data_IF_428402773434
#
_entry.id   IF_428402773434
#
_cell.length_a   1.000
_cell.length_b   1.000
_cell.length_c   1.000
_cell.angle_alpha   90.00
_cell.angle_beta   90.00
_cell.angle_gamma   90.00
#
_symmetry.space_group_name_H-M   'P 1'
#
loop_
_entity.id
_entity.type
_entity.pdbx_description
1 polymer ?
#
# COMPACT_ATOMS: atom_id res chain seq x y z
N UNK A 1 25.84 26.77 -16.32
CA UNK A 1 24.33 26.60 -17.09
C UNK A 1 24.51 25.26 -16.84
N UNK A 2 24.19 24.83 -15.90
CA UNK A 2 23.72 22.89 -14.98
C UNK A 2 22.39 22.61 -15.24
N UNK A 3 22.15 22.01 -16.95
CA UNK A 3 21.33 21.53 -17.12
C UNK A 3 20.81 20.17 -16.16
N UNK A 4 19.49 20.29 -15.67
CA UNK A 4 18.87 19.41 -14.88
C UNK A 4 18.37 18.71 -15.98
N UNK A 5 18.81 17.56 -16.31
CA UNK A 5 18.39 16.55 -17.31
C UNK A 5 18.21 15.20 -16.44
N UNK A 6 16.68 15.60 -15.99
CA UNK A 6 15.94 14.40 -15.01
C UNK A 6 16.35 13.33 -16.12
N UNK A 7 16.92 12.36 -15.78
CA UNK A 7 17.13 11.34 -16.25
C UNK A 7 16.10 10.39 -15.72
N UNK A 8 14.94 9.53 -16.24
CA UNK A 8 14.38 8.68 -15.54
C UNK A 8 15.47 7.28 -15.51
N UNK A 9 15.67 7.49 -13.70
CA UNK A 9 16.27 6.19 -13.35
C UNK A 9 15.44 6.01 -11.86
N UNK A 10 15.44 4.20 -11.95
CA UNK A 10 15.25 3.31 -10.73
C UNK A 10 15.58 3.81 -9.61
N UNK A 11 15.00 3.61 -8.49
CA UNK A 11 15.07 3.65 -7.18
C UNK A 11 14.86 2.57 -6.37
N UNK A 12 16.08 1.84 -6.18
CA UNK A 12 15.76 0.71 -4.87
C UNK A 12 15.77 1.29 -2.98
N UNK A 13 15.10 1.27 -2.22
CA UNK A 13 15.05 1.85 -1.16
C UNK A 13 15.49 0.51 -0.38
N UNK A 14 16.44 0.66 0.83
CA UNK A 14 16.62 -0.10 1.45
C UNK A 14 16.71 -0.31 2.57
N UNK A 15 15.75 -0.99 3.47
CA UNK A 15 15.39 -1.06 5.18
C UNK A 15 15.97 -1.72 5.68
N UNK A 16 16.18 -1.77 7.15
CA UNK A 16 16.38 -2.79 8.26
C UNK A 16 15.44 -1.82 9.69
N UNK A 17 14.99 -2.83 10.14
CA UNK A 17 14.10 -2.99 11.51
C UNK A 17 14.12 -3.82 11.96
N UNK A 18 12.97 -3.73 13.33
CA UNK A 18 12.31 -4.64 13.89
C UNK A 18 10.54 -4.08 13.77
N UNK A 19 10.32 -4.54 15.27
CA UNK A 19 8.48 -3.71 15.07
C UNK A 19 8.62 -2.46 15.75
N UNK A 20 9.59 -1.98 15.96
CA UNK A 20 9.37 -0.56 16.82
C UNK A 20 10.38 0.33 16.13
N UNK A 21 11.16 0.05 15.44
CA UNK A 21 12.67 0.72 14.98
C UNK A 21 12.47 0.41 12.97
N UNK A 22 12.85 1.25 12.52
CA UNK A 22 13.28 1.23 10.98
C UNK A 22 14.17 2.39 10.80
N UNK A 23 15.55 1.68 10.16
CA UNK A 23 16.62 2.57 9.39
C UNK A 23 16.88 2.52 7.92
N UNK A 24 16.91 3.23 7.27
CA UNK A 24 17.26 3.71 6.13
C UNK A 24 18.51 3.31 5.77
N UNK A 25 18.78 1.98 5.40
CA UNK A 25 20.07 1.67 5.40
C UNK A 25 20.88 2.62 3.80
N UNK A 26 19.74 3.12 2.37
CA UNK A 26 19.94 3.39 1.22
C UNK A 26 18.95 3.38 0.39
N UNK A 27 19.44 4.56 -0.44
CA UNK A 27 18.38 4.67 -2.24
C UNK A 27 19.33 4.56 -2.97
N UNK A 28 20.02 3.43 -3.12
CA UNK A 28 20.96 3.65 -4.57
C UNK A 28 19.92 3.25 -5.87
N UNK A 29 20.24 4.20 -6.60
CA UNK A 29 20.19 4.25 -8.20
C UNK A 29 20.49 3.20 -9.26
N UNK A 30 19.56 2.75 -10.05
CA UNK A 30 20.10 2.10 -10.90
C UNK A 30 19.27 2.24 -12.23
N UNK A 31 19.82 1.14 -13.25
CA UNK A 31 19.17 1.63 -14.34
C UNK A 31 19.05 -0.05 -14.53
N UNK A 32 18.33 -0.46 -15.59
CA UNK A 32 17.77 -1.96 -16.39
C UNK A 32 18.90 -1.85 -17.39
N UNK A 33 19.93 -2.68 -17.47
CA UNK A 33 20.56 -3.61 -18.55
C UNK A 33 20.23 -4.50 -19.47
N UNK A 34 20.75 -4.77 -20.51
CA UNK A 34 20.08 -5.83 -21.47
C UNK A 34 20.24 -6.94 -21.01
N UNK A 35 21.32 -6.80 -20.41
CA UNK A 35 21.63 -8.56 -19.68
C UNK A 35 21.71 -8.56 -18.68
N UNK A 36 21.01 -8.19 -17.13
CA UNK A 36 21.02 -8.17 -16.37
C UNK A 36 19.26 -7.83 -16.33
N UNK A 37 18.84 -8.92 -15.33
CA UNK A 37 17.36 -8.70 -14.65
C UNK A 37 16.91 -7.81 -13.62
N UNK A 38 15.95 -7.35 -13.80
CA UNK A 38 15.77 -6.78 -12.41
C UNK A 38 15.72 -7.41 -11.03
N UNK A 39 15.91 -8.41 -10.47
CA UNK A 39 15.61 -9.52 -9.56
C UNK A 39 17.07 -9.37 -9.39
N UNK A 40 18.40 -9.63 -9.96
CA UNK A 40 19.50 -9.81 -9.98
C UNK A 40 20.20 -8.65 -9.39
N UNK A 41 19.86 -7.19 -10.36
CA UNK A 41 20.15 -5.82 -9.85
C UNK A 41 19.47 -5.67 -8.70
N UNK A 42 18.27 -5.76 -8.21
CA UNK A 42 18.15 -5.23 -6.63
C UNK A 42 19.06 -6.17 -5.61
N UNK A 43 18.87 -7.47 -5.86
CA UNK A 43 19.59 -8.31 -5.36
C UNK A 43 21.08 -7.93 -4.87
N UNK A 44 21.87 -7.66 -5.44
CA UNK A 44 22.95 -6.84 -5.59
C UNK A 44 23.50 -5.43 -4.96
N UNK A 45 22.35 -4.94 -5.07
CA UNK A 45 22.30 -3.75 -4.55
C UNK A 45 22.23 -3.66 -2.81
N UNK A 46 21.03 -4.59 -2.91
CA UNK A 46 20.04 -4.69 -1.35
C UNK A 46 22.23 -5.48 -0.70
N UNK A 47 22.56 -6.43 -1.14
CA UNK A 47 23.65 -7.73 -0.36
C UNK A 47 24.54 -6.39 -0.27
N UNK A 48 24.90 -5.61 -0.71
CA UNK A 48 25.88 -4.36 -0.81
C UNK A 48 25.41 -3.81 -0.13
N UNK A 49 24.05 -3.28 0.29
CA UNK A 49 23.92 -2.18 1.65
C UNK A 49 24.19 -2.74 2.64
N UNK A 50 23.59 -4.16 2.68
CA UNK A 50 23.53 -4.75 3.65
C UNK A 50 24.96 -4.95 4.61
N UNK A 51 26.12 -5.02 3.61
CA UNK A 51 27.19 -5.95 3.79
C UNK A 51 28.13 -4.13 4.35
N UNK A 52 27.91 -3.31 3.28
CA UNK A 52 28.57 -1.50 3.91
C UNK A 52 28.43 -0.99 5.16
N UNK A 53 26.62 -2.10 5.99
CA UNK A 53 26.43 -1.17 6.97
C UNK A 53 26.44 -2.20 8.04
N UNK A 54 27.42 -3.40 7.36
CA UNK A 54 27.38 -4.59 8.33
C UNK A 54 26.17 -5.71 9.43
N UNK A 55 25.21 -5.33 7.99
CA UNK A 55 23.74 -6.61 8.90
C UNK A 55 23.24 -7.69 7.79
N UNK A 56 24.62 -7.98 6.85
CA UNK A 56 24.43 -9.21 6.08
C UNK A 56 24.17 -10.63 7.40
N UNK A 57 24.51 -10.88 8.27
CA UNK A 57 24.25 -12.07 8.96
C UNK A 57 23.18 -11.58 10.17
N UNK A 58 22.47 -10.48 9.92
CA UNK A 58 21.34 -10.14 11.31
C UNK A 58 20.31 -10.02 10.50
N UNK A 59 19.86 -10.21 9.30
CA UNK A 59 18.49 -10.37 8.68
C UNK A 59 17.85 -11.23 8.92
N UNK A 60 16.46 -11.50 9.62
CA UNK A 60 15.95 -13.17 9.57
C UNK A 60 14.82 -13.07 8.84
N UNK A 61 13.67 -11.84 8.46
CA UNK A 61 12.80 -11.86 7.54
C UNK A 61 13.64 -10.86 6.03
N UNK A 62 12.60 -10.81 5.30
CA UNK A 62 12.77 -10.25 4.51
C UNK A 62 11.33 -9.17 3.59
N UNK A 63 10.80 -8.29 4.41
CA UNK A 63 9.60 -7.72 3.11
C UNK A 63 9.99 -7.39 2.01
N UNK A 64 9.06 -8.07 1.16
CA UNK A 64 8.95 -6.83 -0.26
C UNK A 64 7.91 -7.06 -1.39
N UNK A 65 7.67 -6.19 -2.14
CA UNK A 65 6.24 -6.07 -2.67
C UNK A 65 6.18 -7.72 -3.99
N UNK A 66 5.43 -8.51 -4.16
CA UNK A 66 5.07 -9.35 -5.01
C UNK A 66 5.48 -9.33 -6.26
N UNK A 67 6.21 -8.37 -7.12
CA UNK A 67 6.46 -7.82 -8.49
C UNK A 67 7.02 -8.98 -8.25
N UNK A 68 6.86 -9.42 -10.03
CA UNK A 68 8.03 -10.65 -10.79
C UNK A 68 9.36 -10.72 -10.64
N UNK A 69 9.77 -9.13 -10.86
CA UNK A 69 11.43 -9.05 -10.43
C UNK A 69 11.68 -9.39 -9.24
N UNK A 70 10.69 -9.28 -7.81
CA UNK A 70 11.31 -9.91 -6.46
C UNK A 70 10.83 -11.23 -6.64
N UNK A 71 9.87 -11.95 -6.91
CA UNK A 71 9.39 -13.28 -7.20
C UNK A 71 9.13 -14.16 -7.88
N UNK A 72 9.66 -13.31 -9.22
CA UNK A 72 9.59 -14.64 -10.72
C UNK A 72 10.40 -15.60 -10.20
N UNK A 73 10.17 -16.79 -11.01
CA UNK A 73 10.83 -18.37 -11.22
C UNK A 73 12.72 -17.68 -11.41
N UNK A 74 13.31 -18.70 -11.13
CA UNK A 74 14.42 -18.34 -11.06
C UNK A 74 15.61 -17.38 -11.21
N UNK A 75 15.06 -15.55 -11.23
CA UNK A 75 15.62 -14.93 -11.80
C UNK A 75 15.14 -13.72 -10.25
N UNK A 76 14.23 -13.96 -9.60
CA UNK A 76 14.00 -13.96 -8.51
C UNK A 76 15.13 -12.75 -7.55
N UNK A 77 15.05 -11.02 -7.11
CA UNK A 77 15.84 -10.82 -5.98
C UNK A 77 16.04 -11.47 -4.56
N UNK A 78 14.51 -12.44 -4.39
CA UNK A 78 14.61 -12.40 -3.10
C UNK A 78 15.38 -13.87 -2.72
N UNK A 79 15.43 -15.07 -3.98
CA UNK A 79 16.23 -15.94 -4.15
C UNK A 79 17.66 -15.60 -4.11
N UNK A 80 18.09 -14.50 -5.01
CA UNK A 80 19.33 -13.87 -5.31
C UNK A 80 20.12 -13.83 -3.97
N UNK A 81 19.19 -12.78 -3.36
CA UNK A 81 19.62 -12.33 -1.51
C UNK A 81 20.03 -13.64 -0.70
N UNK A 82 18.95 -14.66 -0.77
CA UNK A 82 19.98 -15.82 -0.14
C UNK A 82 20.83 -16.40 -0.51
N UNK A 83 20.81 -16.57 -1.29
CA UNK A 83 22.04 -17.48 -2.29
C UNK A 83 23.23 -16.57 -2.29
N UNK A 84 23.62 -15.11 -2.07
CA UNK A 84 24.34 -14.31 -1.97
C UNK A 84 24.43 -14.08 -0.40
N UNK A 85 23.84 -14.36 0.45
CA UNK A 85 23.84 -13.85 1.57
C UNK A 85 24.16 -15.51 2.40
N UNK A 86 24.20 -16.78 1.77
CA UNK A 86 24.32 -18.10 2.09
C UNK A 86 23.37 -18.83 2.70
N UNK A 87 22.13 -17.78 3.01
CA UNK A 87 21.44 -18.49 4.63
C UNK A 87 20.06 -18.32 3.97
N UNK A 88 18.87 -19.00 4.08
CA UNK A 88 17.55 -18.73 4.05
C UNK A 88 17.29 -17.45 4.69
N UNK A 89 16.49 -16.86 4.45
CA UNK A 89 15.65 -15.94 5.16
C UNK A 89 14.22 -16.10 5.41
N UNK A 90 13.37 -15.63 6.31
CA UNK A 90 11.46 -15.29 5.94
C UNK A 90 11.31 -14.40 5.10
N UNK A 91 10.04 -15.21 4.31
CA UNK A 91 9.51 -14.20 3.19
C UNK A 91 8.32 -13.90 3.36
N UNK A 92 8.00 -12.71 4.40
CA UNK A 92 6.85 -12.26 4.12
C UNK A 92 6.09 -11.17 3.41
N UNK A 93 5.89 -11.65 2.40
CA UNK A 93 5.92 -10.78 1.06
C UNK A 93 4.90 -9.89 0.92
N UNK A 94 4.48 -8.55 0.64
CA UNK A 94 3.22 -8.22 0.64
C UNK A 94 2.49 -7.92 1.79
N UNK A 95 3.51 -7.99 2.92
CA UNK A 95 3.13 -7.48 4.38
C UNK A 95 2.10 -6.03 4.29
N UNK A 96 2.74 -5.55 3.15
CA UNK A 96 1.49 -4.13 3.68
C UNK A 96 0.53 -3.82 2.55
N UNK A 97 0.47 -5.43 1.88
CA UNK A 97 -0.67 -4.94 0.98
C UNK A 97 -2.04 -6.44 1.46
N UNK A 98 -1.72 -6.46 2.94
CA UNK A 98 -2.95 -7.54 2.65
C UNK A 98 -4.13 -6.77 3.17
N UNK A 99 -4.04 -5.72 3.61
CA UNK A 99 -5.55 -4.82 3.61
C UNK A 99 -6.12 -4.94 2.22
N UNK A 100 -5.37 -4.21 1.31
CA UNK A 100 -5.63 -4.11 -0.24
C UNK A 100 -6.20 -5.47 -0.48
N UNK A 101 -5.41 -7.00 -0.36
CA UNK A 101 -6.25 -7.83 -0.83
C UNK A 101 -7.82 -8.50 -0.14
N UNK A 102 -7.56 -8.36 0.75
CA UNK A 102 -9.26 -8.27 1.76
C UNK A 102 -10.09 -6.80 1.35
N UNK A 103 -9.56 -5.79 1.07
CA UNK A 103 -10.52 -4.82 0.16
C UNK A 103 -11.12 -5.26 -1.33
N UNK A 104 -10.18 -5.84 -1.91
CA UNK A 104 -10.32 -6.25 -3.54
C UNK A 104 -11.23 -7.32 -3.50
N UNK A 105 -11.32 -8.66 -2.32
CA UNK A 105 -12.29 -9.17 -2.46
C UNK A 105 -13.91 -9.18 -2.19
N UNK A 106 -13.80 -7.79 -1.21
CA UNK A 106 -15.23 -6.69 -1.13
C UNK A 106 -15.37 -6.18 -2.53
N UNK A 107 -14.48 -5.29 -3.10
CA UNK A 107 -14.81 -5.42 -4.73
C UNK A 107 -15.37 -6.03 -5.65
N UNK A 108 -15.21 -7.32 -5.57
CA UNK A 108 -15.37 -8.30 -6.31
C UNK A 108 -16.64 -9.24 -5.70
N UNK A 109 -16.54 -9.42 -4.53
CA UNK A 109 -18.62 -9.94 -3.75
C UNK A 109 -19.25 -9.01 -4.34
N UNK A 110 -18.98 -7.63 -4.10
CA UNK A 110 -19.84 -6.29 -4.51
C UNK A 110 -20.45 -5.95 -5.91
N UNK A 111 -19.54 -7.10 -6.85
CA UNK A 111 -19.75 -6.93 -8.49
C UNK A 111 -19.35 -5.52 -8.60
N UNK A 112 -18.61 -4.76 -8.34
CA UNK A 112 -18.88 -3.22 -8.26
C UNK A 112 -18.00 -3.16 -9.98
N UNK A 113 -17.02 -4.10 -10.58
CA UNK A 113 -16.59 -4.21 -11.72
C UNK A 113 -16.59 -5.87 -12.10
N UNK A 114 -16.89 -6.14 -12.91
CA UNK A 114 -16.41 -7.32 -13.68
C UNK A 114 -15.45 -8.07 -14.24
N UNK A 115 -14.30 -7.03 -14.27
CA UNK A 115 -12.89 -7.02 -15.22
C UNK A 115 -11.92 -7.15 -14.01
N UNK A 116 -11.37 -8.43 -14.90
CA UNK A 116 -10.10 -9.34 -14.18
C UNK A 116 -8.65 -8.29 -14.15
N UNK A 117 -9.42 -7.31 -15.31
CA UNK A 117 -7.96 -5.89 -15.40
C UNK A 117 -7.38 -5.48 -13.70
N UNK A 118 -5.76 -5.54 -13.41
CA UNK A 118 -5.30 -4.72 -12.52
C UNK A 118 -5.95 -3.75 -12.57
N UNK A 119 -6.55 -2.54 -13.72
CA UNK A 119 -7.21 -1.47 -13.64
C UNK A 119 -8.39 -1.33 -13.68
N UNK A 120 -9.09 -0.67 -12.22
CA UNK A 120 -10.26 -0.05 -11.85
C UNK A 120 -10.92 0.97 -12.75
N UNK A 121 -11.84 -0.07 -13.88
CA UNK A 121 -12.24 1.01 -14.55
C UNK A 121 -12.95 2.66 -13.99
N UNK A 122 -13.84 1.96 -13.12
CA UNK A 122 -14.40 2.76 -12.14
C UNK A 122 -13.59 3.98 -11.49
N UNK A 123 -12.24 3.83 -11.21
CA UNK A 123 -11.94 4.60 -10.53
C UNK A 123 -10.65 5.77 -11.45
N UNK A 124 -10.65 4.54 -12.95
CA UNK A 124 -9.93 5.59 -13.91
C UNK A 124 -10.80 6.79 -14.38
N UNK A 125 -11.68 6.48 -14.76
CA UNK A 125 -13.01 7.44 -15.12
C UNK A 125 -13.37 8.61 -13.88
N UNK A 126 -12.98 8.26 -12.66
CA UNK A 126 -13.37 9.01 -11.45
C UNK A 126 -12.37 10.06 -11.63
N UNK A 127 -11.13 9.42 -11.40
CA UNK A 127 -9.94 10.63 -11.84
C UNK A 127 -9.79 11.24 -12.74
N UNK A 128 -10.46 10.81 -14.21
CA UNK A 128 -10.57 11.61 -14.99
C UNK A 128 -11.45 13.10 -15.19
N UNK A 129 -12.42 12.41 -14.41
CA UNK A 129 -13.94 13.61 -14.50
C UNK A 129 -13.34 14.01 -12.90
N UNK A 130 -12.79 14.01 -12.35
CA UNK A 130 -12.70 14.32 -10.47
C UNK A 130 -12.38 16.11 -10.83
N UNK A 131 -12.00 16.75 -12.10
CA UNK A 131 -12.30 18.45 -11.40
C UNK A 131 -13.79 19.02 -12.31
N UNK A 132 -14.57 17.71 -12.51
CA UNK A 132 -15.92 18.35 -13.37
C UNK A 132 -16.70 17.63 -11.58
N UNK A 133 -16.50 17.23 -10.22
CA UNK A 133 -16.78 17.23 -9.28
C UNK A 133 -16.58 18.87 -8.52
N UNK A 134 -18.08 18.69 -7.88
CA UNK A 134 -18.06 20.18 -6.72
C UNK A 134 -16.64 19.87 -5.73
N UNK A 135 -16.04 20.47 -6.10
CA UNK A 135 -14.56 20.05 -4.70
C UNK A 135 -15.22 20.60 -3.51
N UNK A 136 -16.18 21.61 -3.22
CA UNK A 136 -17.14 22.48 -2.16
C UNK A 136 -18.01 21.81 -2.02
N UNK A 137 -18.54 21.18 -2.52
CA UNK A 137 -19.96 20.69 -2.27
C UNK A 137 -20.06 20.80 -0.46
N UNK A 138 -21.45 21.34 -0.32
CA UNK A 138 -21.49 21.61 1.29
C UNK A 138 -22.92 20.18 1.53
N UNK A 139 -22.80 18.98 0.31
CA UNK A 139 -24.45 18.38 0.66
C UNK A 139 -23.90 16.77 1.38
N UNK A 140 -24.94 16.86 2.10
CA UNK A 140 -25.30 16.01 3.32
C UNK A 140 -25.02 14.89 2.60
N UNK A 141 -24.00 14.38 3.17
CA UNK A 141 -23.32 12.84 2.94
C UNK A 141 -24.26 11.58 3.72
N UNK A 142 -24.70 10.87 2.45
CA UNK A 142 -25.41 9.71 3.05
C UNK A 142 -24.67 8.96 4.43
N UNK A 143 -25.01 8.85 5.43
CA UNK A 143 -24.27 8.20 6.23
C UNK A 143 -25.37 6.64 6.76
N UNK A 144 -24.33 5.86 6.77
CA UNK A 144 -24.91 4.46 7.70
C UNK A 144 -25.62 5.11 8.69
N UNK A 145 -26.89 4.36 8.81
CA UNK A 145 -27.78 4.56 9.88
C UNK A 145 -28.09 3.38 9.71
N UNK A 146 -27.98 2.71 11.25
CA UNK A 146 -28.41 1.28 11.35
C UNK A 146 -29.75 0.99 11.72
N UNK A 147 -30.02 0.47 10.76
CA UNK A 147 -32.19 0.24 10.82
C UNK A 147 -32.12 -0.39 12.28
N UNK A 148 -33.87 -0.24 12.45
CA UNK A 148 -34.02 -0.88 13.79
C UNK A 148 -34.19 -2.56 13.44
N UNK A 149 -34.08 -3.36 12.07
CA UNK A 149 -34.25 -4.64 11.74
C UNK A 149 -32.70 -4.97 11.54
N UNK A 150 -31.40 -4.31 11.82
CA UNK A 150 -30.13 -4.72 11.48
C UNK A 150 -29.90 -6.10 11.98
N UNK A 151 -28.93 -7.06 11.30
CA UNK A 151 -28.78 -7.96 12.01
C UNK A 151 -28.08 -8.00 13.36
N UNK A 152 -27.82 -8.95 14.18
CA UNK A 152 -27.19 -8.33 15.75
C UNK A 152 -25.67 -8.39 15.31
N UNK A 153 -25.24 -9.28 14.29
CA UNK A 153 -23.39 -9.53 14.10
C UNK A 153 -23.44 -8.26 13.61
N UNK A 154 -23.92 -7.34 12.93
CA UNK A 154 -24.07 -6.20 11.62
C UNK A 154 -23.27 -5.50 12.66
N UNK A 155 -24.60 -4.60 13.56
CA UNK A 155 -24.60 -4.23 14.65
C UNK A 155 -23.13 -3.88 15.51
N UNK A 156 -22.78 -5.60 15.80
CA UNK A 156 -21.40 -5.75 16.46
C UNK A 156 -20.33 -5.19 15.69
N UNK A 157 -20.69 -5.58 14.96
CA UNK A 157 -19.17 -5.52 14.15
C UNK A 157 -19.02 -3.89 13.38
N UNK A 158 -20.30 -3.48 13.26
CA UNK A 158 -20.30 -1.76 12.93
C UNK A 158 -19.49 -1.50 14.31
N UNK A 159 -20.29 -1.50 15.68
CA UNK A 159 -19.39 -0.97 16.88
C UNK A 159 -18.24 -1.27 17.02
N UNK A 160 -17.72 -2.54 16.74
CA UNK A 160 -16.30 -2.39 16.85
C UNK A 160 -15.42 -2.09 15.96
N UNK A 161 -15.54 -1.96 14.37
CA UNK A 161 -15.02 -1.10 13.65
C UNK A 161 -14.81 0.35 13.96
N UNK A 162 -15.77 0.95 14.17
CA UNK A 162 -16.16 2.43 14.81
C UNK A 162 -15.00 2.53 15.80
N UNK A 163 -14.86 1.45 17.18
CA UNK A 163 -14.35 1.57 18.22
C UNK A 163 -12.82 1.68 17.84
N UNK A 164 -12.26 0.13 16.60
CA UNK A 164 -10.95 0.16 16.39
C UNK A 164 -10.64 1.90 15.74
N UNK A 165 -11.11 2.18 14.79
CA UNK A 165 -11.48 3.22 14.04
C UNK A 165 -10.52 4.43 14.88
N UNK A 166 -11.14 4.83 15.50
CA UNK A 166 -11.35 5.74 16.74
C UNK A 166 -9.53 5.94 17.26
N UNK A 167 -9.22 4.49 17.60
CA UNK A 167 -8.02 4.16 18.59
C UNK A 167 -7.11 4.37 17.64
N UNK A 168 -6.92 4.22 15.74
CA UNK A 168 -5.73 4.66 14.92
C UNK A 168 -6.15 5.85 13.94
N UNK A 169 -6.20 6.63 14.38
CA UNK A 169 -6.54 8.51 13.69
C UNK A 169 -5.05 8.53 13.44
N UNK A 170 -4.13 8.35 14.30
CA UNK A 170 -2.73 8.62 13.99
C UNK A 170 -1.98 8.24 12.87
N UNK A 171 -2.40 7.96 11.76
CA UNK A 171 -1.62 7.29 10.86
C UNK A 171 -0.71 7.89 10.37
N UNK A 172 0.61 7.13 10.09
CA UNK A 172 1.57 7.84 9.18
C UNK A 172 1.84 7.75 7.95
N UNK A 173 0.59 7.17 7.76
CA UNK A 173 0.38 6.86 5.74
C UNK A 173 -0.78 7.34 5.43
N UNK A 174 -0.60 8.18 4.99
CA UNK A 174 -1.58 9.34 4.12
C UNK A 174 -2.62 8.61 3.72
N UNK A 175 -2.65 7.19 2.53
CA UNK A 175 -4.08 6.80 2.42
C UNK A 175 -4.74 6.01 3.89
N UNK A 176 -4.21 4.82 4.83
CA UNK A 176 -4.29 4.68 5.46
C UNK A 176 -5.49 5.74 6.39
N UNK A 177 -4.99 6.67 6.95
CA UNK A 177 -5.44 7.68 7.51
C UNK A 177 -6.33 8.48 6.58
N UNK A 178 -6.54 8.59 5.49
CA UNK A 178 -7.82 8.76 4.68
C UNK A 178 -8.76 8.04 4.78
N UNK A 179 -8.43 6.85 4.80
CA UNK A 179 -9.38 5.26 5.21
C UNK A 179 -9.75 5.36 6.05
N UNK A 180 -9.12 5.66 7.17
CA UNK A 180 -9.88 5.51 8.96
C UNK A 180 -11.03 6.94 9.34
N UNK A 181 -10.49 8.21 8.32
CA UNK A 181 -11.47 9.30 8.57
C UNK A 181 -12.27 8.72 7.75
N UNK A 182 -12.50 8.29 6.69
CA UNK A 182 -14.17 8.13 5.82
C UNK A 182 -14.67 6.97 6.69
N UNK A 183 -13.95 5.82 7.01
CA UNK A 183 -14.99 4.91 8.12
C UNK A 183 -15.14 5.75 9.04
N UNK A 184 -14.84 6.76 9.75
CA UNK A 184 -15.97 7.45 10.60
C UNK A 184 -16.76 8.17 10.45
N UNK A 185 -16.73 9.27 9.34
CA UNK A 185 -17.25 9.83 8.36
C UNK A 185 -18.66 8.92 7.89
N UNK A 186 -18.34 8.04 7.58
CA UNK A 186 -19.48 6.87 7.19
C UNK A 186 -20.33 6.57 7.83
N UNK A 187 -19.62 5.65 9.12
CA UNK A 187 -19.94 4.81 10.22
C UNK A 187 -20.62 5.40 11.55
N UNK A 188 -19.67 6.49 11.47
CA UNK A 188 -20.00 6.94 13.24
C UNK A 188 -20.94 7.89 13.10
N UNK A 189 -22.10 7.79 13.25
CA UNK A 189 -23.33 8.76 12.93
C UNK A 189 -23.49 9.30 14.53
N UNK A 190 -22.36 9.53 15.64
CA UNK A 190 -22.56 10.47 16.85
C UNK A 190 -22.28 11.77 16.32
N UNK A 191 -22.79 12.69 16.57
CA UNK A 191 -23.01 14.09 16.80
C UNK A 191 -22.91 14.95 15.04
N UNK A 192 -23.75 16.19 15.37
CA UNK A 192 -23.70 17.60 14.41
C UNK A 192 -22.41 17.92 13.88
N UNK A 193 -21.43 17.63 14.07
CA UNK A 193 -20.38 17.77 13.61
C UNK A 193 -20.00 17.33 12.36
N UNK A 194 -20.51 17.94 11.24
CA UNK A 194 -19.91 17.76 9.74
C UNK A 194 -18.67 17.67 10.13
N UNK A 195 -17.36 16.60 10.30
CA UNK A 195 -16.09 16.80 9.82
C UNK A 195 -15.90 16.91 8.53
N UNK A 196 -15.71 18.44 8.54
CA UNK A 196 -15.16 18.68 6.81
C UNK A 196 -14.48 17.89 6.28
N UNK A 197 -14.52 16.89 5.65
CA UNK A 197 -13.40 15.94 4.88
C UNK A 197 -13.24 15.97 3.58
N UNK A 198 -12.35 16.73 2.86
CA UNK A 198 -11.74 17.16 1.40
C UNK A 198 -11.56 15.25 1.32
N UNK A 199 -11.81 14.68 0.42
CA UNK A 199 -11.61 13.77 -0.78
C UNK A 199 -10.58 14.26 -1.24
N UNK A 200 -9.11 13.31 -1.35
CA UNK A 200 -7.67 13.88 -2.35
C UNK A 200 -8.77 12.54 -3.97
N UNK A 201 -7.42 13.79 -4.75
CA UNK A 201 -7.80 13.11 -6.04
C UNK A 201 -7.61 11.45 -5.95
N UNK A 202 -8.12 10.47 -6.73
CA UNK A 202 -7.54 9.25 -6.65
C UNK A 202 -6.44 8.97 -7.43
N UNK A 203 -5.57 8.14 -6.73
CA UNK A 203 -3.89 7.68 -7.15
C UNK A 203 -3.59 6.89 -7.53
N UNK A 204 -2.82 5.48 -7.24
CA UNK A 204 -2.84 4.83 -7.73
C UNK A 204 -4.58 3.66 -7.92
N UNK A 205 -4.45 2.93 -8.63
CA UNK A 205 -5.73 2.43 -9.47
C UNK A 205 -5.35 0.91 -9.44
N UNK A 206 -4.36 0.36 -9.27
CA UNK A 206 -4.18 -0.93 -9.85
C UNK A 206 -4.32 -1.88 -8.46
N UNK A 207 -5.24 -3.02 -8.61
CA UNK A 207 -5.19 -3.66 -7.61
C UNK A 207 -4.03 -4.89 -6.89
N UNK A 208 -3.89 -4.53 -5.58
CA UNK A 208 -2.46 -5.49 -5.63
C UNK A 208 -3.14 -7.08 -5.66
N UNK A 209 -2.29 -7.43 -6.15
CA UNK A 209 -2.37 -8.81 -6.16
C UNK A 209 -2.16 -10.06 -4.99
#
# INVERSE_FOLDING_TARGET
>A
MLSNVRQLEERLTVVVGDAERLKLLGVPAYKMQTNETCGVIIARLTCKSLQDWCYADQGVNMAFDTTASNTGHLTAACIAIQLSLGRPLLWPGCRHHIGEVLLNQVFTDLKVETSRSPEVTLFTRLREKWNLLPQESSSQWSRYIPGNTEEPLLGKLHAELVRCAKEVTDHKRGDYHEFVHLCLVFLHAGGEEQTAVTFQRPGALHKAR
#
